data_IF_417150462189
#
_entry.id   IF_417150462189
#
_cell.length_a   1.000
_cell.length_b   1.000
_cell.length_c   1.000
_cell.angle_alpha   90.00
_cell.angle_beta   90.00
_cell.angle_gamma   90.00
#
_symmetry.space_group_name_H-M   'P 1'
#
loop_
_entity.id
_entity.type
_entity.pdbx_description
1 polymer ?
#
# COMPACT_ATOMS: atom_id res chain seq x y z
N UNK A 1 -49.28 -69.71 -14.63
CA UNK A 1 -48.20 -70.79 -15.87
C UNK A 1 -46.97 -69.91 -16.23
N UNK A 2 -46.01 -70.41 -16.43
CA UNK A 2 -45.65 -71.10 -15.33
C UNK A 2 -43.83 -70.53 -15.13
N UNK A 3 -43.46 -70.55 -13.65
CA UNK A 3 -41.95 -70.55 -13.57
C UNK A 3 -40.41 -69.54 -13.87
N UNK A 4 -39.80 -69.18 -12.98
CA UNK A 4 -38.77 -69.83 -11.89
C UNK A 4 -37.47 -69.06 -11.83
N UNK A 5 -36.93 -68.97 -10.79
CA UNK A 5 -36.54 -70.20 -9.49
C UNK A 5 -36.43 -69.11 -8.51
N UNK A 6 -35.83 -69.95 -7.21
CA UNK A 6 -35.54 -69.30 -5.91
C UNK A 6 -33.87 -70.00 -5.68
N UNK A 7 -33.00 -69.38 -5.42
CA UNK A 7 -31.88 -70.12 -4.97
C UNK A 7 -31.57 -69.42 -3.72
N UNK A 8 -31.45 -70.54 -2.28
CA UNK A 8 -30.98 -70.75 -1.19
C UNK A 8 -30.58 -70.11 -0.69
N UNK A 9 -31.43 -69.92 0.76
CA UNK A 9 -30.76 -68.95 1.73
C UNK A 9 -29.67 -69.94 2.77
N UNK A 10 -28.12 -68.90 2.37
CA UNK A 10 -26.93 -69.53 3.09
C UNK A 10 -27.23 -69.21 4.53
N UNK A 11 -27.42 -70.67 5.48
CA UNK A 11 -26.97 -69.49 6.69
C UNK A 11 -25.86 -69.30 7.44
N UNK A 12 -26.00 -67.75 7.91
CA UNK A 12 -24.19 -67.35 8.48
C UNK A 12 -24.80 -67.83 10.40
N UNK A 13 -23.68 -68.99 10.46
CA UNK A 13 -23.53 -68.64 12.14
C UNK A 13 -23.02 -67.29 13.04
N UNK A 14 -23.59 -67.62 14.19
CA UNK A 14 -23.69 -66.43 14.89
C UNK A 14 -21.92 -66.19 15.18
N UNK A 15 -21.52 -65.15 14.97
CA UNK A 15 -20.12 -64.70 15.72
C UNK A 15 -20.04 -64.82 16.80
N UNK A 16 -18.93 -65.36 17.87
CA UNK A 16 -18.75 -65.00 18.80
C UNK A 16 -18.17 -63.34 19.51
N UNK A 17 -19.37 -63.25 20.24
CA UNK A 17 -19.70 -61.90 21.05
C UNK A 17 -18.03 -61.72 22.10
N UNK A 18 -17.15 -61.70 21.62
CA UNK A 18 -15.87 -61.12 22.76
C UNK A 18 -16.28 -60.10 23.55
N UNK A 19 -16.54 -59.99 25.63
CA UNK A 19 -16.75 -59.34 26.30
C UNK A 19 -15.89 -57.59 26.31
N UNK A 20 -16.11 -56.61 26.16
CA UNK A 20 -15.60 -55.73 25.89
C UNK A 20 -14.18 -55.30 27.35
N UNK A 21 -13.13 -55.46 27.33
CA UNK A 21 -12.29 -54.95 27.87
C UNK A 21 -12.42 -53.55 28.47
N UNK A 22 -12.12 -53.03 29.90
CA UNK A 22 -12.68 -51.40 30.01
C UNK A 22 -11.42 -50.98 29.95
N UNK A 23 -11.28 -49.60 28.40
CA UNK A 23 -10.43 -48.99 28.12
C UNK A 23 -10.06 -48.04 29.36
N UNK A 24 -8.73 -47.90 29.63
CA UNK A 24 -7.76 -47.15 30.72
C UNK A 24 -8.21 -45.81 30.12
N UNK A 25 -8.37 -44.34 30.81
CA UNK A 25 -8.49 -43.05 30.55
C UNK A 25 -7.09 -43.19 29.43
N UNK A 26 -7.57 -43.14 28.08
CA UNK A 26 -6.09 -42.35 27.52
C UNK A 26 -5.40 -41.17 28.21
N UNK A 27 -4.18 -41.46 28.46
CA UNK A 27 -3.29 -39.80 28.87
C UNK A 27 -4.06 -39.00 27.51
N UNK A 28 -3.76 -37.53 27.71
CA UNK A 28 -3.89 -36.31 27.00
C UNK A 28 -2.52 -36.29 25.92
N UNK A 29 -3.02 -36.08 24.43
CA UNK A 29 -2.21 -36.21 23.54
C UNK A 29 -1.48 -35.41 23.59
N UNK A 30 0.11 -35.05 23.80
CA UNK A 30 0.12 -34.20 24.07
C UNK A 30 0.45 -33.51 22.33
N UNK A 31 0.12 -32.15 21.95
CA UNK A 31 -0.01 -31.77 20.54
C UNK A 31 1.40 -31.28 20.48
N UNK A 32 2.15 -31.70 19.71
CA UNK A 32 3.44 -31.32 19.42
C UNK A 32 3.15 -30.23 18.62
N UNK A 33 3.71 -29.21 19.05
CA UNK A 33 3.59 -27.99 19.10
C UNK A 33 4.67 -28.12 17.38
N UNK A 34 4.38 -27.87 16.32
CA UNK A 34 4.96 -27.64 15.06
C UNK A 34 5.74 -26.64 15.36
N UNK A 35 7.07 -26.80 15.14
CA UNK A 35 7.97 -25.71 15.23
C UNK A 35 7.52 -25.23 13.66
N UNK A 36 7.08 -24.13 13.38
CA UNK A 36 6.91 -23.14 12.66
C UNK A 36 8.82 -22.62 12.35
N UNK A 37 8.74 -22.40 11.41
CA UNK A 37 10.14 -22.69 10.91
C UNK A 37 10.61 -21.04 11.04
N UNK A 38 11.85 -20.68 11.58
CA UNK A 38 11.94 -19.40 11.72
C UNK A 38 11.86 -18.43 10.63
N UNK A 39 11.21 -17.73 11.06
CA UNK A 39 11.23 -16.31 9.53
C UNK A 39 12.33 -15.87 8.76
N UNK A 40 12.32 -16.37 7.55
CA UNK A 40 13.50 -16.45 6.80
C UNK A 40 14.18 -14.50 6.94
N UNK A 41 15.82 -14.71 6.98
CA UNK A 41 16.54 -13.28 6.55
C UNK A 41 15.76 -11.99 6.42
N UNK A 42 15.85 -10.83 6.85
CA UNK A 42 14.75 -9.57 6.39
C UNK A 42 15.54 -9.26 4.72
N UNK A 43 16.45 -9.56 4.76
CA UNK A 43 17.08 -9.27 2.97
C UNK A 43 16.27 -9.87 2.09
N UNK A 44 16.61 -11.22 2.40
CA UNK A 44 15.58 -12.42 1.45
C UNK A 44 14.34 -12.13 1.41
N UNK A 45 13.90 -11.98 2.26
CA UNK A 45 12.11 -11.00 2.23
C UNK A 45 11.88 -10.04 1.19
N UNK A 46 12.91 -9.28 1.48
CA UNK A 46 12.94 -7.78 0.17
C UNK A 46 13.56 -8.21 -0.90
N UNK A 47 14.20 -9.19 -1.46
CA UNK A 47 14.61 -9.56 -2.59
C UNK A 47 13.08 -10.45 -3.30
N UNK A 48 12.57 -11.49 -2.29
CA UNK A 48 11.65 -11.79 -2.85
C UNK A 48 10.27 -10.87 -3.07
N UNK A 49 9.86 -9.83 -2.41
CA UNK A 49 9.03 -9.06 -2.80
C UNK A 49 9.14 -8.28 -3.82
N UNK A 50 10.64 -7.66 -4.10
CA UNK A 50 10.79 -7.16 -5.70
C UNK A 50 10.22 -8.30 -6.65
N UNK A 51 10.67 -10.05 -6.82
CA UNK A 51 10.74 -10.82 -7.27
C UNK A 51 9.18 -11.21 -7.63
N UNK A 52 8.17 -11.56 -6.82
CA UNK A 52 7.33 -11.93 -6.95
C UNK A 52 6.49 -10.16 -8.05
N UNK A 53 6.46 -9.34 -7.26
CA UNK A 53 6.16 -8.20 -7.99
C UNK A 53 6.38 -8.13 -9.62
N UNK A 54 7.64 -8.40 -9.34
CA UNK A 54 7.82 -8.27 -10.84
C UNK A 54 7.65 -9.65 -11.89
N UNK A 55 7.07 -10.71 -11.08
CA UNK A 55 6.72 -12.07 -11.99
C UNK A 55 5.45 -12.72 -11.80
N UNK A 56 4.99 -12.25 -10.91
CA UNK A 56 2.91 -12.41 -10.86
C UNK A 56 2.34 -11.95 -10.45
N UNK A 57 0.98 -12.34 -10.50
CA UNK A 57 0.11 -11.02 -10.71
C UNK A 57 -0.35 -10.79 -9.22
N UNK A 58 0.45 -9.59 -9.21
CA UNK A 58 0.17 -9.04 -7.85
C UNK A 58 -0.94 -8.26 -7.52
N UNK A 59 -1.71 -7.90 -8.33
CA UNK A 59 -2.60 -6.79 -8.65
C UNK A 59 -4.04 -7.64 -8.32
N UNK A 60 -5.08 -7.36 -7.38
CA UNK A 60 -5.95 -7.56 -7.11
C UNK A 60 -7.07 -6.42 -7.09
N UNK A 61 -8.83 -7.09 -6.69
CA UNK A 61 -9.41 -6.03 -6.77
C UNK A 61 -10.16 -4.75 -7.60
N UNK A 62 -11.38 -4.21 -7.48
CA UNK A 62 -10.71 -2.72 -8.48
C UNK A 62 -10.36 -1.28 -7.74
N UNK A 63 -9.66 -0.14 -8.01
CA UNK A 63 -9.87 0.89 -7.46
C UNK A 63 -11.20 2.09 -6.96
N UNK A 64 -11.96 1.36 -8.07
CA UNK A 64 -13.36 1.97 -8.30
C UNK A 64 -13.12 3.38 -8.72
N UNK A 65 -11.87 4.00 -9.32
CA UNK A 65 -11.92 5.36 -10.48
C UNK A 65 -12.94 4.74 -11.69
N UNK A 66 -12.69 3.84 -12.06
CA UNK A 66 -13.98 3.57 -13.30
C UNK A 66 -16.03 3.84 -12.98
N UNK A 67 -15.96 4.34 -11.93
CA UNK A 67 -17.19 4.42 -11.05
C UNK A 67 -17.32 6.20 -10.80
N UNK A 68 -15.59 6.96 -11.13
CA UNK A 68 -15.59 8.29 -11.03
C UNK A 68 -15.67 9.30 -12.15
N UNK A 69 -16.51 9.52 -13.05
CA UNK A 69 -16.52 10.11 -14.40
C UNK A 69 -16.26 12.00 -14.54
N UNK A 70 -15.41 12.52 -14.53
CA UNK A 70 -15.37 13.82 -14.80
C UNK A 70 -16.00 14.48 -15.48
N UNK A 71 -16.58 15.31 -16.00
CA UNK A 71 -17.56 16.41 -16.81
C UNK A 71 -16.27 16.68 -17.93
N UNK A 72 -16.98 16.22 -19.35
CA UNK A 72 -16.19 16.65 -20.18
C UNK A 72 -16.33 18.62 -20.45
N UNK A 73 -15.17 18.89 -20.99
CA UNK A 73 -15.83 20.42 -21.47
C UNK A 73 -15.49 20.22 -22.84
N UNK A 74 -15.97 20.32 -24.11
CA UNK A 74 -15.79 20.50 -25.41
C UNK A 74 -15.29 22.20 -25.64
N UNK A 75 -15.30 23.00 -24.76
CA UNK A 75 -14.64 24.25 -25.03
C UNK A 75 -13.98 24.79 -24.29
N UNK A 76 -13.25 23.79 -23.81
CA UNK A 76 -12.14 25.08 -22.07
C UNK A 76 -11.66 25.80 -22.47
N UNK A 77 -11.43 26.72 -23.61
CA UNK A 77 -10.96 27.83 -23.62
C UNK A 77 -9.76 28.13 -23.24
N UNK A 78 -8.96 27.27 -23.10
CA UNK A 78 -7.49 27.36 -22.15
C UNK A 78 -6.20 27.24 -23.25
N UNK A 79 -5.30 27.30 -23.27
CA UNK A 79 -3.78 26.72 -23.91
C UNK A 79 -3.53 25.70 -22.89
N UNK A 80 -2.73 24.64 -23.70
CA UNK A 80 -2.18 23.45 -23.12
C UNK A 80 -0.81 23.38 -22.24
N UNK A 81 -0.38 24.12 -22.76
CA UNK A 81 0.84 24.62 -22.13
C UNK A 81 1.01 25.87 -21.16
N UNK A 82 -0.11 26.44 -20.76
CA UNK A 82 -0.12 27.11 -19.97
C UNK A 82 -1.15 26.31 -18.40
N UNK A 83 -0.97 25.55 -18.74
CA UNK A 83 -1.80 24.39 -17.59
C UNK A 83 -0.52 23.92 -16.77
N UNK A 84 -0.59 24.57 -15.31
CA UNK A 84 0.10 24.45 -14.21
C UNK A 84 -0.74 23.51 -13.13
N UNK A 85 0.28 22.82 -13.10
CA UNK A 85 0.42 21.23 -12.12
C UNK A 85 1.26 21.51 -11.20
N UNK A 86 1.92 22.77 -10.74
CA UNK A 86 2.69 22.99 -9.50
C UNK A 86 1.62 22.69 -8.41
N UNK A 87 2.50 21.99 -6.86
CA UNK A 87 2.03 22.72 -5.89
C UNK A 87 3.04 22.35 -4.82
N UNK A 88 2.01 22.49 -3.77
CA UNK A 88 2.93 23.20 -2.29
C UNK A 88 2.54 21.55 -1.46
N UNK A 89 3.06 20.83 -1.02
CA UNK A 89 3.48 19.90 -0.30
C UNK A 89 4.07 19.61 1.40
N UNK A 90 3.58 19.54 2.36
CA UNK A 90 4.38 19.70 3.66
C UNK A 90 5.41 21.04 3.64
N UNK A 91 5.28 21.86 3.12
CA UNK A 91 6.30 23.53 2.47
C UNK A 91 7.27 23.03 1.67
N UNK A 92 7.51 22.37 0.96
CA UNK A 92 7.76 22.19 -0.09
C UNK A 92 7.57 22.42 -1.38
N UNK A 93 7.78 22.64 -2.34
CA UNK A 93 6.95 23.00 -3.90
C UNK A 93 7.70 21.74 -4.60
N UNK A 94 6.48 21.24 -5.00
CA UNK A 94 6.66 19.91 -6.30
C UNK A 94 6.06 20.61 -7.52
N UNK A 95 6.65 20.05 -8.55
CA UNK A 95 6.45 20.53 -10.10
C UNK A 95 4.87 19.78 -10.37
N UNK A 96 4.31 18.72 -9.68
CA UNK A 96 3.91 18.02 -10.45
C UNK A 96 2.93 17.49 -8.42
N UNK A 97 1.84 17.10 -8.66
CA UNK A 97 1.41 16.12 -7.47
C UNK A 97 1.19 14.77 -7.33
N UNK A 98 2.67 14.40 -7.78
CA UNK A 98 2.66 13.12 -7.65
C UNK A 98 3.85 12.51 -6.56
N UNK A 99 3.93 11.86 -6.07
CA UNK A 99 4.93 10.70 -5.02
C UNK A 99 5.15 9.17 -5.97
N UNK A 100 6.54 9.14 -6.43
CA UNK A 100 6.52 7.38 -6.31
C UNK A 100 6.51 7.09 -4.85
N UNK A 101 5.83 5.87 -5.00
CA UNK A 101 5.73 5.32 -3.42
C UNK A 101 6.66 4.19 -3.29
N UNK A 102 6.42 3.80 -1.63
CA UNK A 102 7.68 3.18 -0.88
C UNK A 102 7.24 1.88 -1.31
N UNK A 103 8.72 1.40 -1.95
CA UNK A 103 8.65 -0.23 -2.81
C UNK A 103 9.93 -0.68 -1.94
N UNK A 104 11.04 -0.37 -2.16
CA UNK A 104 12.27 -1.25 -1.44
C UNK A 104 13.48 -0.75 -1.12
N UNK A 105 14.28 -1.59 -0.60
CA UNK A 105 15.46 -1.16 0.39
C UNK A 105 15.67 -2.35 1.19
N UNK A 106 16.90 -2.62 1.48
CA UNK A 106 17.29 -3.24 2.76
C UNK A 106 17.88 -4.63 1.35
N UNK A 107 18.28 -5.10 0.66
CA UNK A 107 18.97 -5.62 -0.50
C UNK A 107 19.62 -5.21 -2.04
N UNK A 108 20.93 -5.67 -1.87
CA UNK A 108 21.62 -5.58 -3.64
C UNK A 108 20.79 -4.71 -4.30
N UNK A 109 19.89 -5.46 -5.47
CA UNK A 109 18.81 -5.06 -6.62
C UNK A 109 18.02 -3.95 -5.77
N UNK A 110 17.69 -3.20 -4.71
CA UNK A 110 16.94 -2.61 -4.28
C UNK A 110 17.67 -1.24 -4.10
N UNK A 111 19.40 -0.95 -4.09
CA UNK A 111 20.17 -0.38 -4.29
C UNK A 111 19.73 0.77 -5.79
N UNK A 112 20.10 -0.16 -6.67
CA UNK A 112 19.83 0.01 -8.08
C UNK A 112 18.63 0.91 -8.66
N UNK A 113 17.35 0.06 -8.21
CA UNK A 113 15.93 1.14 -8.33
C UNK A 113 15.55 1.56 -7.65
N UNK A 114 16.22 1.86 -5.83
CA UNK A 114 15.56 3.51 -5.62
C UNK A 114 16.85 4.40 -6.63
N UNK A 115 18.08 4.52 -6.52
CA UNK A 115 19.03 5.35 -7.32
C UNK A 115 17.87 6.02 -8.57
N UNK A 116 17.71 4.87 -9.16
CA UNK A 116 17.01 5.05 -10.52
C UNK A 116 15.80 6.08 -10.34
N UNK A 117 14.72 5.83 -9.37
CA UNK A 117 13.42 6.48 -9.19
C UNK A 117 13.82 7.71 -8.29
N UNK A 118 14.59 7.64 -7.51
CA UNK A 118 15.15 8.98 -7.18
C UNK A 118 15.39 10.41 -7.91
N UNK A 119 16.64 9.65 -9.07
CA UNK A 119 17.24 10.42 -9.86
C UNK A 119 16.19 11.17 -10.65
N UNK A 120 15.25 9.80 -11.50
CA UNK A 120 13.70 10.54 -12.19
C UNK A 120 12.66 11.69 -11.52
N UNK A 121 12.42 10.97 -10.42
CA UNK A 121 12.11 12.04 -9.57
C UNK A 121 12.57 13.84 -9.48
N UNK A 122 13.86 13.63 -8.91
CA UNK A 122 14.73 14.22 -8.83
C UNK A 122 14.34 15.53 -10.26
N UNK A 123 14.79 14.96 -11.03
CA UNK A 123 14.75 15.86 -12.60
C UNK A 123 13.57 16.38 -12.63
N UNK A 124 12.25 15.55 -12.01
CA UNK A 124 10.90 15.89 -12.54
C UNK A 124 10.49 16.82 -11.40
N UNK A 125 10.94 17.10 -10.35
CA UNK A 125 10.82 18.01 -9.45
C UNK A 125 9.57 17.00 -8.70
N UNK A 126 9.36 16.13 -8.64
CA UNK A 126 8.79 15.19 -7.63
C UNK A 126 8.97 14.59 -6.05
N UNK A 127 7.99 13.82 -5.65
CA UNK A 127 8.27 13.05 -4.23
C UNK A 127 8.77 11.30 -4.73
N UNK A 128 9.74 11.37 -3.74
CA UNK A 128 9.90 9.65 -4.01
C UNK A 128 9.71 9.55 -2.20
N UNK A 129 9.85 8.37 -1.97
CA UNK A 129 9.46 7.31 -1.11
C UNK A 129 10.17 6.11 -0.93
N UNK A 130 10.63 5.62 0.15
CA UNK A 130 12.06 4.73 0.34
C UNK A 130 11.01 3.52 0.52
N UNK A 131 11.56 2.46 0.79
CA UNK A 131 10.95 1.27 1.22
C UNK A 131 10.75 1.30 2.61
N UNK A 132 10.45 0.56 3.74
CA UNK A 132 10.58 -0.15 5.06
C UNK A 132 11.67 0.16 5.52
N UNK A 133 12.41 0.66 6.09
CA UNK A 133 13.92 1.10 6.44
C UNK A 133 14.41 0.40 7.92
N UNK A 134 13.53 -0.34 8.39
CA UNK A 134 13.93 -1.29 9.49
C UNK A 134 15.12 -2.15 9.34
N UNK A 135 15.42 -2.91 8.02
CA UNK A 135 16.91 -3.37 7.17
C UNK A 135 17.62 -2.27 7.97
N UNK A 136 17.83 -1.27 7.47
CA UNK A 136 19.07 -0.52 7.25
C UNK A 136 19.47 -0.03 9.10
N UNK A 137 18.10 -0.33 9.79
CA UNK A 137 18.37 0.56 11.24
C UNK A 137 18.80 -0.96 11.73
N UNK A 138 18.78 -1.74 11.74
CA UNK A 138 19.16 -3.43 12.21
C UNK A 138 20.39 -3.59 11.97
N UNK A 139 20.81 -2.98 10.72
CA UNK A 139 21.98 -3.30 10.04
C UNK A 139 22.66 -2.46 8.91
N UNK A 140 23.64 -1.77 9.18
CA UNK A 140 23.94 -0.73 8.84
C UNK A 140 24.56 -1.01 7.84
N UNK A 141 24.81 -1.84 7.32
CA UNK A 141 25.67 -2.30 6.16
C UNK A 141 24.26 -1.98 4.85
N UNK A 142 23.70 -2.41 4.94
CA UNK A 142 22.58 -1.99 4.36
C UNK A 142 21.66 -0.34 4.07
N UNK A 143 22.21 0.45 4.71
CA UNK A 143 22.02 1.59 4.66
C UNK A 143 21.99 2.71 3.26
N UNK A 144 23.37 2.07 3.05
CA UNK A 144 23.39 2.38 1.34
C UNK A 144 22.56 2.24 -0.02
N UNK A 145 21.52 1.32 0.05
CA UNK A 145 20.44 1.14 -0.86
C UNK A 145 19.38 1.42 -0.56
N UNK A 146 19.56 2.67 0.53
CA UNK A 146 18.67 3.73 0.95
C UNK A 146 19.10 4.89 0.36
N UNK A 147 19.97 5.22 0.65
CA UNK A 147 21.09 6.99 0.59
C UNK A 147 20.91 7.12 -1.40
N UNK A 148 20.30 8.51 -1.17
CA UNK A 148 19.50 8.72 -3.06
C UNK A 148 20.45 9.91 -3.03
N UNK A 149 20.17 11.03 -1.94
CA UNK A 149 20.18 12.02 -1.50
C UNK A 149 21.64 12.95 -2.59
N UNK A 150 22.72 11.86 -2.73
CA UNK A 150 23.76 11.98 -3.96
C UNK A 150 23.89 12.37 -5.13
N UNK A 151 22.24 11.77 -5.10
CA UNK A 151 22.28 12.37 -6.86
C UNK A 151 20.43 12.76 -6.82
N UNK A 152 19.98 12.57 -5.97
CA UNK A 152 19.06 13.44 -5.65
C UNK A 152 18.68 14.53 -4.73
N UNK A 153 19.25 15.99 -4.68
CA UNK A 153 19.29 16.77 -3.86
C UNK A 153 18.23 17.55 -3.15
N UNK A 154 17.26 17.55 -4.54
CA UNK A 154 15.81 18.68 -4.42
C UNK A 154 14.80 17.30 -4.25
N UNK A 155 14.78 16.25 -4.25
CA UNK A 155 13.46 15.40 -4.08
C UNK A 155 12.94 15.37 -2.94
N UNK A 156 11.67 15.51 -3.28
CA UNK A 156 11.24 15.53 -1.63
C UNK A 156 11.32 14.15 -1.52
N UNK A 157 11.83 13.71 -0.34
CA UNK A 157 12.29 12.56 0.12
C UNK A 157 11.34 12.01 1.61
N UNK A 158 10.75 11.13 1.45
CA UNK A 158 9.65 10.37 2.37
C UNK A 158 10.67 9.14 3.13
N UNK A 159 11.10 8.73 4.27
CA UNK A 159 11.08 7.95 4.83
C UNK A 159 10.32 6.96 5.14
N UNK A 160 10.39 5.39 5.29
CA UNK A 160 9.58 4.74 5.90
C UNK A 160 10.13 4.07 6.66
N UNK A 161 9.01 4.03 8.22
CA UNK A 161 9.16 2.47 9.15
C UNK A 161 7.59 1.96 9.19
N UNK A 162 7.61 1.32 10.01
CA UNK A 162 6.06 0.61 10.09
C UNK A 162 6.04 0.66 11.73
N UNK A 163 4.96 1.62 11.90
CA UNK A 163 4.09 1.89 12.79
C UNK A 163 4.20 0.97 14.09
N UNK A 164 3.94 -0.62 13.63
CA UNK A 164 3.99 -1.78 14.80
C UNK A 164 5.54 -1.82 15.32
N UNK A 165 6.61 -1.56 14.74
CA UNK A 165 8.29 -1.72 15.05
C UNK A 165 8.31 -0.52 16.57
N UNK A 166 7.62 0.32 16.60
CA UNK A 166 7.73 1.05 17.71
C UNK A 166 6.89 0.10 19.11
N UNK A 167 5.97 -0.72 18.90
CA UNK A 167 5.54 -1.62 19.78
C UNK A 167 6.59 -2.78 20.51
N UNK A 168 7.13 -2.84 19.37
CA UNK A 168 8.23 -3.98 18.95
C UNK A 168 9.94 -3.62 19.56
N UNK A 169 9.75 -2.44 20.64
CA UNK A 169 11.26 -1.64 20.74
C UNK A 169 12.17 -1.01 19.78
N UNK A 170 11.63 -0.13 18.58
CA UNK A 170 12.05 0.78 18.05
C UNK A 170 11.60 1.89 19.35
N UNK A 171 12.75 2.69 19.43
CA UNK A 171 12.44 4.11 19.93
C UNK A 171 13.12 5.49 19.05
N UNK A 172 13.61 6.27 20.15
CA UNK A 172 14.41 7.75 19.39
C UNK A 172 15.10 7.16 18.70
N UNK A 173 16.35 6.42 19.17
CA UNK A 173 17.61 5.88 18.41
C UNK A 173 16.95 5.59 16.69
N UNK A 174 16.23 4.55 16.70
CA UNK A 174 15.64 4.06 15.47
C UNK A 174 15.05 5.22 14.77
N UNK A 175 14.13 6.00 14.99
CA UNK A 175 13.73 6.78 14.58
C UNK A 175 14.61 8.54 14.05
N UNK A 176 15.55 8.76 14.45
CA UNK A 176 16.17 9.51 14.26
C UNK A 176 17.44 9.23 12.93
N UNK A 177 17.84 7.50 13.22
CA UNK A 177 18.28 7.42 12.53
C UNK A 177 17.84 6.58 11.08
N UNK A 178 16.64 6.72 10.64
CA UNK A 178 15.86 6.62 9.48
C UNK A 178 15.60 7.95 9.20
N UNK A 179 15.30 8.33 9.75
CA UNK A 179 15.32 10.36 9.41
C UNK A 179 16.68 10.74 8.51
N UNK A 180 17.83 10.90 9.60
CA UNK A 180 18.84 11.45 9.42
C UNK A 180 20.11 10.64 8.56
N UNK A 181 19.53 9.23 8.72
CA UNK A 181 20.26 8.34 7.81
C UNK A 181 20.12 8.25 6.41
N UNK A 182 18.58 9.08 5.74
CA UNK A 182 18.79 9.48 4.27
C UNK A 182 18.80 11.22 4.63
N UNK A 183 18.52 11.21 5.46
CA UNK A 183 18.04 13.27 5.20
C UNK A 183 16.88 13.36 4.65
N UNK A 184 15.32 12.88 5.10
CA UNK A 184 14.24 12.58 4.26
C UNK A 184 13.35 13.78 4.76
N UNK A 185 12.63 14.86 3.65
CA UNK A 185 11.67 16.04 4.08
C UNK A 185 10.53 15.19 5.33
N UNK A 186 10.23 13.80 4.85
CA UNK A 186 9.49 13.46 6.09
C UNK A 186 9.45 12.03 5.88
N UNK A 187 8.73 11.63 7.37
CA UNK A 187 8.86 9.97 7.35
C UNK A 187 7.31 9.52 7.53
N UNK A 188 7.22 8.60 6.62
CA UNK A 188 5.87 7.66 6.67
C UNK A 188 6.13 6.57 7.64
N UNK A 189 4.62 6.94 8.63
CA UNK A 189 4.45 5.51 9.11
C UNK A 189 3.61 4.44 8.85
N UNK A 190 3.81 3.41 8.12
CA UNK A 190 2.79 2.46 7.57
C UNK A 190 2.05 1.22 8.35
N UNK A 191 0.87 1.01 8.47
CA UNK A 191 0.34 0.57 9.08
C UNK A 191 -0.28 -0.92 7.56
N UNK A 192 0.08 -1.74 8.07
CA UNK A 192 0.44 -3.02 7.29
C UNK A 192 -0.69 -4.31 8.02
N UNK A 193 -1.27 -4.08 8.93
CA UNK A 193 -1.86 -5.01 9.57
C UNK A 193 -2.19 -6.51 9.24
N UNK A 194 -3.00 -6.43 8.28
CA UNK A 194 -3.21 -7.40 7.55
C UNK A 194 -2.09 -8.08 6.57
N UNK A 195 -0.74 -7.41 5.79
CA UNK A 195 -0.03 -8.28 5.62
C UNK A 195 0.67 -8.56 7.07
N UNK A 196 0.65 -8.32 8.09
CA UNK A 196 1.62 -8.69 9.30
C UNK A 196 0.92 -10.18 9.45
N UNK A 197 -0.67 -10.14 9.62
CA UNK A 197 -1.06 -11.16 9.77
C UNK A 197 -1.31 -12.23 8.70
N UNK A 198 -1.21 -12.39 7.21
CA UNK A 198 -0.97 -12.84 6.57
C UNK A 198 0.78 -13.85 6.20
N UNK A 199 1.62 -12.40 6.87
CA UNK A 199 3.00 -13.03 6.63
C UNK A 199 3.20 -14.23 7.47
N UNK A 200 4.36 -15.49 7.11
CA UNK A 200 5.04 -15.92 8.05
C UNK A 200 5.77 -15.36 9.04
N UNK A 201 5.35 -15.28 10.65
CA UNK A 201 6.10 -14.91 11.64
C UNK A 201 5.76 -13.26 11.64
N UNK A 202 4.95 -12.99 10.68
CA UNK A 202 4.44 -11.67 11.43
C UNK A 202 3.59 -11.23 11.97
N UNK A 203 3.73 -9.49 12.82
CA UNK A 203 3.32 -8.81 13.77
C UNK A 203 2.13 -8.62 14.50
N UNK A 204 1.65 -9.61 15.09
CA UNK A 204 0.18 -9.72 15.74
C UNK A 204 -0.50 -9.07 16.56
N UNK A 205 0.83 -7.98 17.31
CA UNK A 205 -0.24 -7.09 18.68
C UNK A 205 -0.43 -6.05 18.31
N UNK A 206 -1.61 -5.30 17.49
CA UNK A 206 -1.49 -4.05 17.32
C UNK A 206 -2.19 -3.05 18.30
N UNK A 207 -2.45 -3.51 19.57
CA UNK A 207 -2.54 -3.08 20.99
C UNK A 207 -1.57 -1.84 21.15
N UNK A 208 -2.08 -0.52 21.34
CA UNK A 208 -1.34 0.56 21.66
C UNK A 208 -0.36 1.68 20.70
N UNK A 209 -0.96 1.05 19.45
CA UNK A 209 0.07 1.96 18.41
C UNK A 209 -0.21 3.28 17.49
N UNK A 210 -1.64 3.40 18.28
CA UNK A 210 -2.56 4.91 18.15
C UNK A 210 -1.76 5.71 19.06
N UNK A 211 -1.46 4.93 20.49
CA UNK A 211 -0.39 6.23 21.42
C UNK A 211 0.97 6.04 20.76
N UNK A 212 1.66 5.44 20.28
CA UNK A 212 3.09 5.50 19.85
C UNK A 212 3.08 6.45 18.91
N UNK A 213 1.77 6.48 17.70
CA UNK A 213 1.65 7.59 16.86
C UNK A 213 1.57 8.73 17.49
N UNK A 214 1.16 9.08 17.95
CA UNK A 214 0.24 10.77 18.99
C UNK A 214 1.75 10.76 20.01
N UNK A 215 2.85 9.71 20.45
CA UNK A 215 4.12 10.40 20.87
C UNK A 215 4.94 11.10 19.92
N UNK A 216 5.21 9.85 18.91
CA UNK A 216 6.03 10.26 17.52
C UNK A 216 5.43 11.69 17.24
N UNK A 217 4.50 12.15 16.86
CA UNK A 217 3.47 13.42 16.18
C UNK A 217 4.13 14.33 17.14
N UNK A 218 4.49 14.37 18.24
CA UNK A 218 4.74 15.50 19.43
C UNK A 218 6.18 15.58 19.02
N UNK A 219 7.14 14.81 18.51
CA UNK A 219 8.21 15.12 17.65
C UNK A 219 8.33 16.45 16.99
N UNK A 220 7.74 17.04 16.29
CA UNK A 220 7.40 17.94 15.18
C UNK A 220 7.98 17.40 13.51
N UNK A 221 8.98 16.58 13.69
CA UNK A 221 9.10 16.24 12.33
C UNK A 221 8.04 16.11 11.42
N UNK A 222 7.60 16.28 10.17
CA UNK A 222 6.67 15.98 9.31
C UNK A 222 6.18 14.39 9.78
N UNK A 223 5.28 13.98 9.82
CA UNK A 223 4.79 12.53 9.76
C UNK A 223 3.72 12.26 8.80
N UNK A 224 3.93 11.14 8.25
CA UNK A 224 3.00 10.74 6.92
C UNK A 224 2.66 9.55 7.78
N UNK A 225 0.97 9.16 7.97
CA UNK A 225 0.54 7.88 8.15
C UNK A 225 0.39 7.36 6.73
N UNK A 226 0.51 5.98 6.51
CA UNK A 226 0.01 5.44 5.58
C UNK A 226 -0.23 4.02 5.41
N UNK A 227 -1.17 3.75 4.52
CA UNK A 227 -1.77 2.24 4.27
C UNK A 227 -0.68 1.19 3.13
N UNK A 228 -0.87 0.46 3.16
CA UNK A 228 -0.17 -0.82 2.08
C UNK A 228 -0.89 -1.54 1.27
N UNK A 229 -2.24 -1.04 0.98
CA UNK A 229 -3.07 -2.04 -0.25
C UNK A 229 -4.44 -2.42 0.40
N UNK A 230 -4.73 -2.15 1.63
CA UNK A 230 -6.29 -2.53 2.17
C UNK A 230 -6.97 -1.20 2.27
N UNK A 231 -6.52 0.24 2.61
CA UNK A 231 -6.95 1.47 2.49
C UNK A 231 -7.63 1.76 4.26
N UNK A 232 -7.81 3.15 4.01
CA UNK A 232 -8.10 4.12 5.24
C UNK A 232 -9.61 4.39 5.25
N UNK A 233 -9.80 4.11 6.62
CA UNK A 233 -11.54 4.56 6.85
C UNK A 233 -11.65 6.03 7.34
N UNK A 234 -12.71 6.58 7.04
CA UNK A 234 -13.07 7.85 8.02
C UNK A 234 -12.68 7.84 9.33
N UNK A 235 -13.03 6.54 9.94
CA UNK A 235 -12.60 6.52 11.47
C UNK A 235 -11.13 6.36 11.84
N UNK A 236 -10.33 5.65 10.66
CA UNK A 236 -8.85 5.68 11.52
C UNK A 236 -8.69 6.95 11.12
N UNK A 237 -8.83 7.17 9.70
CA UNK A 237 -8.45 8.89 9.11
C UNK A 237 -8.61 9.94 10.61
N UNK A 238 -9.59 10.09 11.53
CA UNK A 238 -9.87 11.17 12.40
C UNK A 238 -8.78 10.93 13.78
N UNK A 239 -8.95 9.55 14.22
CA UNK A 239 -7.52 9.18 14.52
C UNK A 239 -5.90 9.62 14.73
N UNK A 240 -6.00 9.58 12.91
CA UNK A 240 -4.63 9.61 12.39
C UNK A 240 -4.32 11.17 12.51
N UNK A 241 -5.39 12.14 12.14
CA UNK A 241 -5.44 13.39 12.19
C UNK A 241 -5.41 14.42 13.97
N UNK A 242 -6.13 13.46 14.99
CA UNK A 242 -6.06 13.64 15.81
C UNK A 242 -4.57 13.50 16.73
N UNK A 243 -4.24 12.04 16.35
CA UNK A 243 -2.89 11.95 16.97
C UNK A 243 -1.46 13.63 16.55
N UNK A 244 -1.83 13.69 15.37
CA UNK A 244 -1.14 15.01 14.72
C UNK A 244 -0.07 15.14 13.78
N UNK A 245 -0.48 13.77 13.24
CA UNK A 245 -0.20 13.76 11.79
C UNK A 245 -0.45 14.75 11.02
N UNK A 246 0.68 14.83 9.49
CA UNK A 246 0.41 15.91 8.96
C UNK A 246 -0.06 15.64 7.51
N UNK A 247 -0.03 14.32 7.22
CA UNK A 247 -0.65 13.97 6.01
C UNK A 247 -1.01 12.72 6.26
N UNK A 248 -2.08 12.15 5.19
CA UNK A 248 -2.57 10.53 5.09
C UNK A 248 -2.33 10.08 3.57
N UNK A 249 -1.50 8.60 3.71
CA UNK A 249 -1.94 8.26 2.10
C UNK A 249 -2.35 7.08 2.41
N UNK A 250 -3.68 7.19 1.66
CA UNK A 250 -5.02 6.12 2.43
C UNK A 250 -4.06 4.31 1.71
N UNK A 251 -3.36 4.65 0.55
CA UNK A 251 -3.05 2.95 0.02
C UNK A 251 -4.17 2.34 0.08
N UNK A 252 -5.36 2.52 -1.50
CA UNK A 252 -6.33 1.80 -1.30
C UNK A 252 -6.43 0.44 -1.93
N UNK A 253 -7.61 -0.57 -1.53
CA UNK A 253 -7.74 -1.78 -2.39
C UNK A 253 -7.49 -1.13 -3.99
N UNK A 254 -7.30 -2.17 -4.98
CA UNK A 254 -7.31 -2.16 -6.64
C UNK A 254 -6.15 -2.10 -7.35
N UNK A 255 -4.82 -2.41 -6.45
CA UNK A 255 -3.33 -2.21 -6.98
C UNK A 255 -2.94 -3.27 -6.60
N UNK A 256 -1.31 -3.10 -6.30
CA UNK A 256 -0.15 -4.29 -5.64
C UNK A 256 -1.30 -4.44 -3.89
N UNK A 257 -1.78 -6.28 -4.19
CA UNK A 257 -1.64 -6.56 -2.50
C UNK A 257 -1.10 -6.95 -2.01
N UNK A 258 -0.74 -7.07 -0.66
CA UNK A 258 0.54 -7.60 -0.25
C UNK A 258 -0.15 -8.78 0.31
N UNK A 259 -1.46 -9.09 1.11
CA UNK A 259 -1.39 -10.57 1.21
C UNK A 259 -1.51 -11.54 -0.09
N UNK A 260 -1.71 -11.06 -1.05
CA UNK A 260 -1.47 -12.21 -2.22
C UNK A 260 -0.26 -12.33 -2.29
N UNK A 261 0.58 -10.68 -2.14
CA UNK A 261 2.39 -11.39 -2.49
C UNK A 261 2.85 -12.28 -0.79
N UNK A 262 2.26 -12.41 0.07
CA UNK A 262 2.43 -12.96 1.10
C UNK A 262 2.06 -14.59 1.06
N UNK A 263 0.91 -14.42 0.44
CA UNK A 263 0.24 -15.82 -0.60
C UNK A 263 1.34 -16.76 -1.18
N UNK A 264 2.05 -16.01 -2.21
CA UNK A 264 2.99 -16.42 -2.84
C UNK A 264 4.42 -16.72 -2.27
N UNK A 265 4.27 -16.70 -0.68
CA UNK A 265 5.53 -16.76 0.45
C UNK A 265 4.98 -17.76 1.34
N UNK A 266 4.13 -18.88 1.31
CA UNK A 266 3.84 -19.67 2.35
C UNK A 266 2.68 -18.97 3.39
N UNK A 267 2.35 -17.72 3.02
CA UNK A 267 1.38 -16.96 4.02
C UNK A 267 -0.04 -17.27 3.85
N UNK A 268 -0.96 -16.65 4.71
CA UNK A 268 -2.92 -17.20 4.19
C UNK A 268 -2.90 -16.03 3.60
N UNK A 269 -3.62 -17.05 2.24
CA UNK A 269 -4.61 -16.87 1.83
C UNK A 269 -6.37 -16.29 2.07
N UNK A 270 -7.20 -15.71 0.89
CA UNK A 270 -8.35 -15.76 0.83
C UNK A 270 -8.79 -13.75 1.35
N UNK A 271 -7.64 -13.24 1.15
CA UNK A 271 -7.83 -11.54 1.78
C UNK A 271 -7.17 -11.23 -0.21
N UNK A 272 -7.26 -11.35 -0.73
CA UNK A 272 -7.04 -10.62 -2.05
C UNK A 272 -8.16 -9.83 -2.53
N UNK A 273 -9.27 -9.51 -2.12
CA UNK A 273 -10.47 -8.63 -2.35
C UNK A 273 -10.70 -7.60 -0.68
N UNK A 274 -10.01 -7.70 0.25
CA UNK A 274 -9.98 -7.36 1.58
C UNK A 274 -9.91 -5.78 1.35
N UNK A 275 -10.47 -5.16 2.02
CA UNK A 275 -10.00 -3.54 2.32
C UNK A 275 -11.06 -2.79 1.71
N UNK A 276 -10.33 -1.15 1.66
CA UNK A 276 -11.34 -0.18 1.08
C UNK A 276 -11.07 0.06 -0.30
N UNK A 277 -11.49 0.31 -1.21
CA UNK A 277 -11.39 0.55 -3.00
C UNK A 277 -10.50 2.15 -2.54
N UNK A 278 -9.69 2.02 -3.80
CA UNK A 278 -8.58 3.89 -3.62
C UNK A 278 -10.05 4.81 -3.40
N UNK A 279 -10.97 5.15 -4.33
CA UNK A 279 -12.11 5.45 -5.29
C UNK A 279 -12.93 6.32 -3.42
N UNK A 280 -13.08 5.05 -2.96
CA UNK A 280 -14.33 5.03 -1.66
C UNK A 280 -13.79 5.54 -0.41
N UNK A 281 -12.28 5.18 -0.03
CA UNK A 281 -11.50 5.01 0.89
C UNK A 281 -10.91 6.86 0.72
N UNK A 282 -10.45 7.22 -0.58
CA UNK A 282 -10.21 8.51 -0.66
C UNK A 282 -11.47 9.69 -0.01
N UNK A 283 -12.61 9.49 -0.38
CA UNK A 283 -14.10 9.89 -0.37
C UNK A 283 -14.89 10.06 1.42
N UNK A 284 -13.82 8.52 1.84
CA UNK A 284 -14.33 8.48 2.80
C UNK A 284 -13.24 9.52 4.29
N UNK A 285 -11.93 9.80 3.78
CA UNK A 285 -10.72 9.96 3.89
C UNK A 285 -11.17 11.88 4.31
N UNK A 286 -11.47 12.32 2.83
CA UNK A 286 -11.48 13.91 2.21
C UNK A 286 -12.58 14.13 3.84
N UNK A 287 -14.01 13.49 3.96
CA UNK A 287 -15.06 14.23 4.19
C UNK A 287 -14.47 13.93 5.67
N UNK A 288 -14.08 12.93 6.42
CA UNK A 288 -13.10 13.25 7.90
C UNK A 288 -12.19 14.01 8.62
N UNK A 289 -11.47 14.92 7.69
CA UNK A 289 -10.38 15.11 8.12
C UNK A 289 -9.83 16.85 7.41
N UNK A 290 -9.22 17.41 7.70
CA UNK A 290 -8.53 18.48 7.19
C UNK A 290 -7.37 18.63 6.45
N UNK A 291 -6.12 17.77 7.15
CA UNK A 291 -4.68 17.37 6.23
C UNK A 291 -4.80 16.92 4.90
N UNK A 292 -3.61 17.27 4.64
CA UNK A 292 -3.52 16.69 3.57
C UNK A 292 -3.61 15.61 2.94
N UNK A 293 -4.09 15.14 1.94
CA UNK A 293 -4.34 13.36 1.39
C UNK A 293 -3.52 13.20 0.05
N UNK A 294 -2.84 12.21 0.41
CA UNK A 294 -2.17 11.22 -1.21
C UNK A 294 -2.99 9.85 -1.37
N UNK A 295 -3.25 9.74 -2.64
CA UNK A 295 -4.42 8.92 -2.81
C UNK A 295 -3.10 7.99 -3.51
N UNK A 296 -2.60 7.11 -2.64
CA UNK A 296 -2.26 5.88 -3.56
C UNK A 296 -2.83 4.73 -3.66
N UNK A 297 -2.52 3.52 -4.21
CA UNK A 297 -3.43 1.88 -4.64
C UNK A 297 -3.83 2.13 -5.48
N UNK A 298 -2.90 1.41 -6.83
CA UNK A 298 -3.74 1.39 -7.83
C UNK A 298 -4.36 2.10 -8.98
N UNK A 299 -3.10 3.71 -8.83
CA UNK A 299 -3.28 4.55 -9.52
C UNK A 299 -2.31 4.07 -11.08
N UNK A 300 -2.80 4.01 -12.46
CA UNK A 300 -1.95 3.38 -13.48
C UNK A 300 -2.08 4.51 -14.54
N UNK A 301 -2.48 5.79 -14.09
CA UNK A 301 -2.47 6.80 -15.10
C UNK A 301 -2.81 8.13 -14.81
N UNK A 302 -2.28 9.14 -15.55
CA UNK A 302 -2.56 10.73 -15.15
C UNK A 302 -4.00 11.20 -15.22
N UNK A 303 -5.00 10.11 -15.72
CA UNK A 303 -6.82 10.31 -15.79
C UNK A 303 -6.79 9.75 -14.10
N UNK A 304 -6.15 8.94 -14.07
CA UNK A 304 -7.19 8.42 -12.06
C UNK A 304 -6.03 9.42 -11.46
N UNK A 305 -4.92 9.73 -11.83
CA UNK A 305 -4.61 11.55 -11.00
C UNK A 305 -5.95 12.13 -10.66
N UNK A 306 -6.20 12.96 -12.36
CA UNK A 306 -7.06 13.55 -12.23
C UNK A 306 -8.47 13.03 -11.62
N UNK A 307 -9.00 12.04 -11.66
CA UNK A 307 -10.20 11.49 -10.45
C UNK A 307 -10.04 12.20 -9.30
N UNK A 308 -8.60 11.45 -8.57
CA UNK A 308 -8.27 11.32 -7.34
C UNK A 308 -7.94 12.93 -6.92
N UNK A 309 -8.13 13.75 -7.58
CA UNK A 309 -7.34 15.54 -7.13
C UNK A 309 -9.00 15.65 -7.04
N UNK A 310 -9.47 15.38 -8.45
CA UNK A 310 -10.96 16.10 -8.35
C UNK A 310 -12.09 15.49 -7.10
N UNK A 311 -11.81 14.41 -6.43
CA UNK A 311 -12.62 13.81 -5.42
C UNK A 311 -11.96 14.42 -3.66
N UNK A 312 -10.49 15.31 -4.17
CA UNK A 312 -10.20 16.24 -2.85
C UNK A 312 -8.78 15.37 -2.89
N UNK A 313 -8.20 14.75 -2.93
CA UNK A 313 -6.83 14.33 -3.39
C UNK A 313 -5.79 15.58 -3.07
N UNK A 314 -4.70 16.12 -2.24
CA UNK A 314 -3.95 16.82 -2.43
C UNK A 314 -2.91 16.54 -3.49
N UNK A 315 -2.32 14.92 -3.39
CA UNK A 315 -1.46 14.76 -4.31
C UNK A 315 -1.56 12.97 -4.84
N UNK A 316 -0.92 12.36 -5.80
CA UNK A 316 -1.71 11.01 -6.15
C UNK A 316 0.04 10.38 -6.03
N UNK A 317 0.01 8.77 -5.68
CA UNK A 317 0.92 7.87 -5.46
C UNK A 317 0.97 6.41 -6.05
N UNK A 318 2.28 6.18 -6.71
CA UNK A 318 2.10 5.22 -7.03
C UNK A 318 3.84 4.20 -7.48
N UNK A 319 3.24 2.82 -7.52
CA UNK A 319 4.71 2.26 -6.75
C UNK A 319 4.94 0.98 -8.14
N UNK A 320 4.02 -0.05 -8.42
CA UNK A 320 4.85 -1.22 -9.35
C UNK A 320 4.18 -0.16 -10.76
N UNK A 321 3.76 0.15 -11.43
CA UNK A 321 3.94 0.89 -12.55
C UNK A 321 5.61 1.28 -12.83
N UNK A 322 6.36 1.67 -12.13
CA UNK A 322 7.66 1.86 -12.02
C UNK A 322 8.86 1.21 -11.50
N UNK A 323 8.24 -0.02 -10.82
CA UNK A 323 9.05 -0.41 -10.61
C UNK A 323 9.99 -1.83 -11.10
N UNK A 324 9.45 -1.89 -12.76
CA UNK A 324 10.05 -2.92 -14.16
C UNK A 324 10.71 -1.74 -14.74
N UNK A 325 10.11 -0.07 -14.47
CA UNK A 325 11.86 0.62 -15.16
C UNK A 325 12.71 0.86 -14.62
N UNK A 326 12.59 0.97 -13.53
CA UNK A 326 13.67 1.17 -12.57
C UNK A 326 14.38 0.18 -12.45
N UNK A 327 14.52 -1.03 -12.92
CA UNK A 327 15.47 -2.24 -13.19
C UNK A 327 16.12 -1.72 -14.78
N UNK A 328 16.06 -1.10 -15.52
CA UNK A 328 16.71 -1.04 -16.99
C UNK A 328 17.13 0.80 -15.90
N UNK A 329 16.58 1.55 -15.93
CA UNK A 329 17.54 2.72 -15.98
C UNK A 329 16.21 3.65 -15.43
N UNK A 330 17.25 5.17 -14.59
CA UNK A 330 15.68 6.31 -14.25
C UNK A 330 15.56 7.13 -15.72
N UNK A 331 16.24 6.67 -16.85
CA UNK A 331 15.36 7.16 -17.92
C UNK A 331 14.14 6.96 -18.09
N UNK A 332 14.05 4.94 -17.83
CA UNK A 332 13.19 4.28 -18.30
C UNK A 332 11.99 4.95 -17.32
N UNK A 333 12.49 5.07 -16.21
CA UNK A 333 11.04 5.68 -14.91
C UNK A 333 10.78 7.00 -15.73
N UNK A 334 11.60 7.66 -15.60
CA UNK A 334 11.28 8.82 -16.39
C UNK A 334 10.68 9.12 -17.62
N UNK A 335 10.51 8.55 -18.09
CA UNK A 335 9.50 8.11 -19.65
C UNK A 335 8.34 7.95 -19.28
N UNK A 336 8.22 6.93 -18.10
CA UNK A 336 6.74 6.25 -17.69
C UNK A 336 5.73 7.77 -16.25
N UNK A 337 6.72 8.42 -16.03
CA UNK A 337 6.31 9.55 -15.01
C UNK A 337 6.14 10.75 -16.11
N UNK A 338 6.43 11.56 -17.35
CA UNK A 338 5.96 12.23 -17.83
C UNK A 338 4.68 11.78 -18.93
N UNK A 339 4.29 10.18 -19.11
CA UNK A 339 3.14 9.92 -19.35
C UNK A 339 1.95 10.02 -18.65
N UNK A 340 2.02 9.65 -16.82
CA UNK A 340 1.42 9.96 -15.88
C UNK A 340 0.84 11.61 -16.19
N UNK A 341 2.32 12.93 -16.15
CA UNK A 341 1.95 14.16 -16.18
C UNK A 341 1.53 14.87 -17.16
N UNK A 342 1.58 13.92 -18.47
CA UNK A 342 0.73 14.38 -19.69
C UNK A 342 -0.66 14.02 -19.94
N UNK A 343 -1.01 12.79 -19.35
CA UNK A 343 -2.60 12.22 -18.86
C UNK A 343 -3.31 13.05 -18.32
N UNK A 344 -2.30 13.63 -17.21
CA UNK A 344 -2.70 14.62 -16.07
C UNK A 344 -3.42 16.04 -16.70
N UNK A 345 -2.28 16.96 -17.28
CA UNK A 345 -2.40 17.99 -18.01
C UNK A 345 -3.49 17.80 -19.21
N UNK A 346 -3.96 16.96 -19.44
CA UNK A 346 -4.58 16.19 -20.62
C UNK A 346 -6.38 16.33 -20.00
N UNK A 347 -5.98 14.95 -19.13
CA UNK A 347 -7.68 15.62 -18.15
C UNK A 347 -8.42 16.88 -17.78
N UNK A 348 -6.99 17.77 -17.24
CA UNK A 348 -7.30 19.06 -16.81
C UNK A 348 -7.77 19.83 -18.27
N UNK A 349 -7.44 19.91 -19.08
CA UNK A 349 -7.56 20.47 -20.04
C UNK A 349 -8.87 20.22 -20.59
N UNK A 350 -9.21 18.45 -20.83
CA UNK A 350 -10.78 18.63 -21.06
C UNK A 350 -11.85 18.30 -19.97
N UNK A 351 -11.16 19.02 -18.56
CA UNK A 351 -12.41 19.27 -17.45
C UNK A 351 -12.09 21.13 -17.26
N UNK A 352 -11.68 21.94 -18.17
CA UNK A 352 -11.44 23.56 -17.90
C UNK A 352 -10.70 23.80 -16.58
N UNK A 353 -9.36 22.87 -16.58
CA UNK A 353 -8.83 23.30 -15.24
C UNK A 353 -7.52 23.81 -15.54
N UNK A 354 -7.44 24.78 -15.36
CA UNK A 354 -5.63 26.05 -15.61
C UNK A 354 -4.69 25.34 -14.32
N UNK A 355 -5.27 24.94 -13.21
CA UNK A 355 -4.23 24.19 -12.70
C UNK A 355 -5.24 23.16 -11.21
N UNK A 356 -3.98 22.88 -10.21
CA UNK A 356 -5.07 21.77 -9.56
C UNK A 356 -5.94 21.91 -8.44
N UNK A 357 -5.96 23.63 -8.67
CA UNK A 357 -6.78 24.16 -7.47
C UNK A 357 -7.96 23.98 -8.42
N UNK A 358 -8.25 24.23 -9.46
CA UNK A 358 -9.41 24.43 -10.39
C UNK A 358 -9.35 23.19 -10.36
N UNK A 359 -9.02 21.78 -10.94
CA UNK A 359 -8.97 20.39 -10.91
C UNK A 359 -9.85 20.06 -9.80
N UNK A 360 -9.58 20.41 -8.22
CA UNK A 360 -9.85 19.92 -7.24
C UNK A 360 -11.87 20.51 -6.90
N UNK A 361 -11.87 21.12 -8.33
CA UNK A 361 -13.51 21.72 -8.79
C UNK A 361 -14.32 21.37 -9.63
N UNK A 362 -13.55 20.55 -10.07
CA UNK A 362 -13.72 20.15 -11.50
C UNK A 362 -14.86 19.04 -11.32
N UNK A 363 -16.26 19.68 -12.02
CA UNK A 363 -17.56 18.66 -12.08
C UNK A 363 -17.16 16.97 -12.08
N UNK A 364 -17.56 16.19 -11.45
CA UNK A 364 -18.17 14.68 -11.56
C UNK A 364 -19.40 14.24 -11.08
N UNK A 365 -19.29 12.72 -11.89
CA UNK A 365 -20.53 11.88 -11.69
C UNK A 365 -20.14 10.57 -10.48
N UNK A 366 -20.41 10.51 -9.22
CA UNK A 366 -20.67 9.45 -8.96
C UNK A 366 -21.15 8.43 -9.87
N UNK A 367 -20.85 6.66 -10.14
CA UNK A 367 -21.92 5.90 -10.39
C UNK A 367 -21.55 4.53 -9.36
N UNK A 368 -22.67 3.37 -9.53
CA UNK A 368 -22.40 2.00 -9.03
C UNK A 368 -21.59 1.71 -7.48
N UNK A 369 -20.80 1.28 -7.32
CA UNK A 369 -20.27 0.61 -6.04
C UNK A 369 -19.79 2.10 -5.26
N UNK A 370 -19.30 3.03 -6.43
CA UNK A 370 -19.04 3.80 -4.80
C UNK A 370 -19.65 5.40 -4.55
N UNK A 371 -20.93 4.85 -5.89
CA UNK A 371 -22.34 5.73 -4.91
C UNK A 371 -22.95 4.96 -3.96
N UNK A 372 -23.05 3.53 -4.45
CA UNK A 372 -23.47 2.68 -3.05
C UNK A 372 -23.10 2.76 -2.00
N UNK A 373 -21.52 3.37 -2.19
CA UNK A 373 -20.60 3.14 -0.57
C UNK A 373 -20.80 4.34 -0.12
N UNK A 374 -20.68 5.53 -0.85
CA UNK A 374 -21.05 7.07 0.02
C UNK A 374 -22.38 6.87 0.54
N UNK A 375 -23.40 6.62 -0.06
CA UNK A 375 -24.72 6.49 0.40
C UNK A 375 -25.10 5.54 1.64
N UNK A 376 -24.32 4.94 1.86
CA UNK A 376 -24.68 3.68 2.74
C UNK A 376 -23.74 4.01 3.69
N UNK A 377 -22.48 4.50 3.97
CA UNK A 377 -21.79 5.20 5.28
C UNK A 377 -21.80 6.29 5.71
N UNK A 378 -23.06 6.11 6.68
CA UNK A 378 -23.58 6.98 7.63
C UNK A 378 -22.52 7.55 8.63
#
# INVERSE_FOLDING_TARGET
MPETTIPDQKEIPPMPVKPLKPQKPKQPIEKEKKKTAPAPPIEQRKCDHIRLSLSKKVESANTDFKNVHLIHDALPELDFEEIDITTTFLGKKLNAPFIIEAMTGGCKDAEKINRNLAKAADKLGLGFGVGSQRAMVKEPELAKTYKVRDIAPNVFLIGNLGLIQFRNGFGDKEYNDAISGIQCDALALHLNPLQELCQPGGDKNWKGCLNELTQICKGGFPIIVKETGAGISAQTAKHIEKAGAKAIDISGLGGTNFALIESYREGISGFENWGIPTACSLIEVRNAVSIPIIASGGIRSGVDMAKAIALGADLCGAALPFLKAATISDKAVEEKLNEFITQLKIAMMLTGSRNIAELKKAKYVLSGFVKEWKEQRR
#
